data_IF_018030077936
#
_entry.id   IF_018030077936
#
_cell.length_a   1.000
_cell.length_b   1.000
_cell.length_c   1.000
_cell.angle_alpha   90.00
_cell.angle_beta   90.00
_cell.angle_gamma   90.00
#
_symmetry.space_group_name_H-M   'P 1'
#
loop_
_entity.id
_entity.type
_entity.pdbx_description
1 polymer ?
#
# COMPACT_ATOMS: atom_id res chain seq x y z
N UNK A 1 4.83 -17.96 -43.48
CA UNK A 1 3.75 -16.38 -42.86
C UNK A 1 3.93 -17.15 -41.29
N UNK A 2 4.48 -16.04 -40.09
CA UNK A 2 4.55 -16.05 -39.00
C UNK A 2 3.23 -16.11 -38.31
N UNK A 3 2.50 -16.36 -37.82
CA UNK A 3 1.15 -15.87 -36.90
C UNK A 3 1.52 -15.13 -35.96
N UNK A 4 1.81 -13.68 -36.24
CA UNK A 4 1.33 -12.73 -34.45
C UNK A 4 0.15 -13.19 -33.90
N UNK A 5 0.21 -14.11 -32.62
CA UNK A 5 -0.50 -13.86 -31.71
C UNK A 5 -0.83 -12.49 -31.52
N UNK A 6 -2.71 -12.73 -31.36
CA UNK A 6 -3.24 -11.70 -30.81
C UNK A 6 -2.94 -10.43 -30.30
N UNK A 7 -3.15 -9.68 -30.65
CA UNK A 7 -2.44 -8.05 -29.19
C UNK A 7 -3.23 -8.57 -27.88
N UNK A 8 -2.55 -8.44 -26.95
CA UNK A 8 -3.31 -8.85 -25.71
C UNK A 8 -4.49 -7.58 -25.25
N UNK A 9 -5.66 -8.54 -24.84
CA UNK A 9 -7.06 -7.17 -24.58
C UNK A 9 -6.21 -6.06 -23.91
N UNK A 10 -7.14 -5.55 -24.50
CA UNK A 10 -6.51 -3.91 -23.93
C UNK A 10 -7.30 -3.99 -22.38
N UNK A 11 -6.44 -3.21 -21.97
CA UNK A 11 -6.95 -3.07 -20.44
C UNK A 11 -7.82 -2.00 -20.23
N UNK A 12 -8.54 -2.01 -19.89
CA UNK A 12 -9.85 -0.84 -19.24
C UNK A 12 -8.95 -0.03 -18.79
N UNK A 13 -9.18 1.20 -19.25
CA UNK A 13 -9.02 3.02 -18.60
C UNK A 13 -9.58 2.61 -16.76
N UNK A 14 -8.33 2.30 -15.76
CA UNK A 14 -8.93 3.22 -14.41
C UNK A 14 -8.91 4.36 -14.68
N UNK A 15 -10.90 4.55 -14.20
CA UNK A 15 -11.49 5.60 -13.82
C UNK A 15 -11.86 5.99 -12.06
N UNK A 16 -11.44 5.76 -11.73
CA UNK A 16 -12.11 5.48 -9.88
C UNK A 16 -11.48 5.96 -9.40
N UNK A 17 -12.26 7.34 -8.69
CA UNK A 17 -11.91 8.28 -7.88
C UNK A 17 -12.37 8.66 -6.68
N UNK A 18 -12.36 9.82 -5.89
CA UNK A 18 -12.56 9.82 -4.65
C UNK A 18 -13.76 8.94 -4.16
N UNK A 19 -15.04 9.51 -5.25
CA UNK A 19 -16.26 8.77 -4.58
C UNK A 19 -16.53 7.59 -4.43
N UNK A 20 -15.94 6.36 -5.34
CA UNK A 20 -15.74 5.07 -5.40
C UNK A 20 -14.76 4.50 -3.93
N UNK A 21 -13.96 5.50 -4.10
CA UNK A 21 -13.07 5.06 -2.77
C UNK A 21 -13.68 5.55 -1.18
N UNK A 22 -14.75 6.36 -0.91
CA UNK A 22 -15.64 6.84 -0.49
C UNK A 22 -16.94 5.69 -0.08
N UNK A 23 -17.60 5.64 -1.14
CA UNK A 23 -18.48 4.59 -1.10
C UNK A 23 -17.75 3.03 -1.09
N UNK A 24 -16.63 2.72 -1.27
CA UNK A 24 -16.51 1.10 -1.26
C UNK A 24 -15.25 1.07 -0.01
N UNK A 25 -15.17 2.09 0.13
CA UNK A 25 -13.97 1.61 1.37
C UNK A 25 -14.03 2.54 2.76
N UNK A 26 -14.17 3.48 2.83
CA UNK A 26 -14.68 4.75 3.76
C UNK A 26 -15.82 4.18 4.68
N UNK A 27 -16.64 4.20 3.44
CA UNK A 27 -18.15 4.29 4.10
C UNK A 27 -18.40 3.32 4.53
N UNK A 28 -17.94 2.03 4.10
CA UNK A 28 -18.23 0.28 4.30
C UNK A 28 -17.42 -0.04 5.52
N UNK A 29 -16.03 0.38 6.28
CA UNK A 29 -15.42 0.68 7.35
C UNK A 29 -14.41 0.04 7.18
N UNK A 30 -13.96 -0.56 5.95
CA UNK A 30 -12.69 -1.35 5.32
C UNK A 30 -11.71 -0.09 5.16
N UNK A 31 -11.14 0.91 5.65
CA UNK A 31 -10.56 1.74 5.52
C UNK A 31 -9.68 1.28 7.01
N UNK A 32 -8.40 1.15 7.20
CA UNK A 32 -7.24 0.87 8.03
C UNK A 32 -6.59 1.99 8.47
N UNK A 33 -6.72 3.13 8.45
CA UNK A 33 -6.29 4.43 8.63
C UNK A 33 -4.71 4.56 8.34
N UNK A 34 -4.26 4.41 7.26
CA UNK A 34 -2.90 4.17 6.86
C UNK A 34 -2.19 5.83 5.92
N UNK A 35 -3.47 6.40 5.91
CA UNK A 35 -3.60 7.86 5.37
C UNK A 35 -2.73 7.98 3.63
N UNK A 36 -2.38 6.48 3.43
CA UNK A 36 -2.17 6.61 2.12
C UNK A 36 -2.83 7.76 0.86
N UNK A 37 -4.10 7.40 0.68
CA UNK A 37 -5.08 8.36 -0.02
C UNK A 37 -4.56 9.72 0.21
N UNK A 38 -4.18 10.44 1.43
CA UNK A 38 -4.08 11.97 1.55
C UNK A 38 -2.49 12.15 0.82
N UNK A 39 -1.78 11.47 1.24
CA UNK A 39 -0.37 11.43 0.98
C UNK A 39 -0.42 11.58 -0.52
N UNK A 40 -0.92 10.12 -1.62
CA UNK A 40 -0.94 10.17 -2.91
C UNK A 40 -1.66 11.67 -3.29
N UNK A 41 -2.73 12.20 -3.19
CA UNK A 41 -3.51 13.13 -3.27
C UNK A 41 -3.25 14.24 -3.69
N UNK A 42 -2.34 14.60 -4.96
CA UNK A 42 -1.78 15.54 -5.95
C UNK A 42 -2.12 16.99 -5.50
N UNK A 43 -3.54 17.12 -5.11
CA UNK A 43 -4.23 18.17 -4.81
C UNK A 43 -4.17 18.75 -3.65
N UNK A 44 -4.00 17.85 -2.47
CA UNK A 44 -4.19 17.97 -1.18
C UNK A 44 -5.54 18.16 -0.57
N UNK A 45 -6.46 17.76 -1.30
CA UNK A 45 -7.66 18.21 -0.93
C UNK A 45 -8.65 16.65 0.13
N UNK A 46 -7.53 16.47 0.40
CA UNK A 46 -7.57 14.91 1.34
C UNK A 46 -7.30 14.74 2.75
N UNK A 47 -7.95 15.32 3.31
CA UNK A 47 -7.75 15.88 5.46
C UNK A 47 -7.45 14.43 5.98
N UNK A 48 -6.62 14.03 7.32
CA UNK A 48 -6.74 13.24 7.97
C UNK A 48 -6.64 13.76 9.61
N UNK A 49 -7.71 12.91 10.43
CA UNK A 49 -7.18 13.42 12.03
C UNK A 49 -6.42 11.89 12.27
N UNK A 50 -5.21 12.80 13.26
CA UNK A 50 -4.10 12.19 13.55
C UNK A 50 -5.12 12.07 15.22
N UNK A 51 -5.75 11.33 15.69
CA UNK A 51 -6.16 11.21 16.96
C UNK A 51 -6.48 9.63 16.96
N UNK A 52 -6.07 9.08 18.12
CA UNK A 52 -6.65 7.77 18.46
C UNK A 52 -8.37 7.83 18.54
N UNK A 53 -8.74 6.57 17.48
CA UNK A 53 -9.92 6.48 17.38
C UNK A 53 -10.50 6.93 16.28
N UNK A 54 -9.71 8.43 15.61
CA UNK A 54 -10.26 9.08 14.33
C UNK A 54 -9.05 8.77 13.10
N UNK A 55 -9.04 8.05 13.35
CA UNK A 55 -8.02 7.60 12.00
C UNK A 55 -8.43 7.39 10.39
N UNK A 56 -9.60 8.56 9.86
CA UNK A 56 -10.51 8.49 8.85
C UNK A 56 -10.21 9.62 8.03
N UNK A 57 -9.48 9.71 6.59
CA UNK A 57 -9.87 10.46 5.95
C UNK A 57 -10.82 11.48 5.35
N UNK A 58 -11.06 12.66 5.17
CA UNK A 58 -12.14 12.91 5.06
C UNK A 58 -11.77 14.08 3.58
N UNK A 59 -13.06 15.03 2.95
CA UNK A 59 -12.72 15.66 1.60
C UNK A 59 -12.72 17.04 2.50
N UNK A 60 -11.70 17.96 1.97
CA UNK A 60 -11.88 19.20 2.93
C UNK A 60 -12.49 20.24 1.80
N UNK A 61 -12.73 20.20 0.34
CA UNK A 61 -13.36 20.74 -0.36
C UNK A 61 -14.88 20.91 -0.02
N UNK A 62 -15.77 22.26 0.20
CA UNK A 62 -17.30 21.87 0.24
C UNK A 62 -17.97 21.40 -1.19
N UNK A 63 -17.12 21.44 -2.18
CA UNK A 63 -18.04 21.74 -3.61
C UNK A 63 -17.94 20.26 -3.65
N UNK A 64 -18.96 19.89 -4.40
CA UNK A 64 -19.66 18.38 -4.17
C UNK A 64 -19.88 17.83 -3.28
N UNK A 65 -19.31 18.13 -2.15
CA UNK A 65 -19.72 17.62 -0.86
C UNK A 65 -18.46 16.51 -0.18
N UNK A 66 -19.04 15.95 0.68
CA UNK A 66 -17.84 14.98 1.36
C UNK A 66 -17.65 13.51 0.65
N UNK A 67 -18.18 13.27 -0.77
CA UNK A 67 -18.34 11.62 -0.70
C UNK A 67 -18.03 11.71 -2.48
N UNK A 68 -17.60 12.60 -2.98
CA UNK A 68 -16.94 13.26 -4.53
C UNK A 68 -16.13 14.31 -4.47
N UNK A 69 -15.69 14.75 -5.29
CA UNK A 69 -14.40 15.32 -5.66
C UNK A 69 -13.98 15.63 -7.10
N UNK A 70 -14.15 17.41 -7.27
CA UNK A 70 -14.10 18.02 -8.60
C UNK A 70 -12.68 17.47 -9.57
N UNK A 71 -12.00 17.16 -9.03
CA UNK A 71 -10.54 16.15 -9.60
C UNK A 71 -10.68 15.31 -9.87
N UNK A 72 -11.49 14.36 -9.39
CA UNK A 72 -12.00 13.18 -9.56
C UNK A 72 -12.50 12.97 -10.80
N UNK A 73 -13.46 13.82 -10.87
CA UNK A 73 -14.63 14.11 -11.79
C UNK A 73 -14.16 14.64 -13.09
N UNK A 74 -12.73 15.68 -13.29
CA UNK A 74 -11.94 15.81 -14.34
C UNK A 74 -10.75 14.47 -14.36
N UNK A 75 -10.67 13.25 -14.05
CA UNK A 75 -10.19 12.76 -14.34
C UNK A 75 -9.09 11.82 -13.27
N UNK A 76 -8.91 12.69 -12.34
CA UNK A 76 -8.12 12.45 -11.24
C UNK A 76 -8.36 10.93 -10.46
N UNK A 77 -7.31 9.60 -10.44
CA UNK A 77 -7.44 8.42 -9.92
C UNK A 77 -6.45 8.44 -8.75
N UNK A 78 -5.85 9.33 -8.37
CA UNK A 78 -4.55 8.59 -7.22
C UNK A 78 -4.86 8.15 -5.95
N UNK A 79 -5.90 9.09 -5.18
CA UNK A 79 -6.56 8.29 -4.11
C UNK A 79 -6.56 6.44 -4.11
N UNK A 80 -7.70 6.22 -5.41
CA UNK A 80 -7.67 4.77 -5.62
C UNK A 80 -6.87 3.60 -5.64
N UNK A 81 -6.03 4.34 -6.88
CA UNK A 81 -4.38 3.92 -6.93
C UNK A 81 -3.67 3.33 -5.92
N UNK A 82 -3.69 4.69 -4.77
CA UNK A 82 -2.81 4.13 -3.69
C UNK A 82 -3.65 3.30 -2.36
N UNK A 83 -4.90 3.43 -2.45
CA UNK A 83 -5.47 2.45 -1.04
C UNK A 83 -5.03 0.93 -1.65
N UNK A 84 -4.86 0.26 -0.75
CA UNK A 84 -4.86 -1.20 -0.38
C UNK A 84 -5.74 -2.09 -0.32
N UNK A 85 -6.88 -1.57 0.19
CA UNK A 85 -8.32 -1.85 0.15
C UNK A 85 -9.46 -1.56 -0.83
N UNK A 86 -8.74 -0.66 -1.68
CA UNK A 86 -9.72 -0.90 -3.03
C UNK A 86 -9.63 -1.60 -4.04
N UNK A 87 -10.59 -2.45 -4.18
CA UNK A 87 -11.19 -3.86 -5.15
C UNK A 87 -9.73 -4.38 -5.16
N UNK A 88 -9.48 -4.82 -6.14
CA UNK A 88 -8.45 -5.56 -7.01
C UNK A 88 -6.50 -5.47 -6.51
N UNK A 89 -6.91 -4.60 -6.02
CA UNK A 89 -5.49 -3.80 -5.48
C UNK A 89 -4.32 -5.22 -5.02
N UNK A 90 -4.59 -6.03 -3.94
CA UNK A 90 -3.81 -7.46 -3.25
C UNK A 90 -3.51 -8.41 -4.29
N UNK A 91 -4.86 -8.45 -5.47
CA UNK A 91 -4.06 -9.34 -6.42
C UNK A 91 -3.56 -9.00 -7.48
N UNK A 92 -3.85 -8.02 -7.82
CA UNK A 92 -2.79 -6.91 -9.07
C UNK A 92 -1.21 -6.62 -8.43
N UNK A 93 -1.22 -6.61 -6.83
CA UNK A 93 0.02 -6.69 -6.42
C UNK A 93 0.67 -7.85 -6.47
N UNK A 94 0.31 -8.79 -6.04
CA UNK A 94 0.70 -10.36 -6.08
C UNK A 94 1.39 -10.50 -7.92
N UNK A 95 0.49 -10.16 -8.66
CA UNK A 95 0.49 -10.83 -9.75
C UNK A 95 2.01 -9.59 -10.59
N UNK A 96 1.82 -8.41 -10.10
CA UNK A 96 3.01 -7.67 -10.42
C UNK A 96 4.37 -8.27 -9.82
N UNK A 97 4.24 -8.71 -8.32
CA UNK A 97 5.47 -8.56 -7.56
C UNK A 97 5.81 -10.53 -7.88
N UNK A 98 4.74 -10.95 -8.33
CA UNK A 98 5.20 -12.42 -8.11
C UNK A 98 5.00 -13.31 -9.29
N UNK A 99 4.27 -12.83 -10.17
CA UNK A 99 3.68 -13.43 -11.42
C UNK A 99 2.46 -14.17 -11.26
N UNK A 100 2.00 -14.44 -10.19
CA UNK A 100 0.67 -15.12 -9.77
C UNK A 100 0.32 -14.08 -8.77
N UNK A 101 -1.42 -14.58 -8.63
CA UNK A 101 -2.35 -14.38 -7.17
C UNK A 101 -1.80 -15.48 -6.23
N UNK A 102 -2.13 -15.25 -5.19
CA UNK A 102 -2.22 -16.04 -3.79
C UNK A 102 -3.45 -16.81 -3.44
N UNK A 103 -3.22 -18.13 -3.36
CA UNK A 103 -4.03 -18.96 -2.75
C UNK A 103 -4.58 -18.90 -1.78
N UNK A 104 -5.85 -19.61 -1.08
CA UNK A 104 -6.41 -19.24 -0.15
C UNK A 104 -5.75 -20.00 0.90
N UNK A 105 -5.03 -21.14 0.07
CA UNK A 105 -3.82 -21.87 1.03
C UNK A 105 -2.56 -22.00 1.66
N UNK A 106 -2.44 -20.78 1.21
CA UNK A 106 -0.95 -19.87 0.92
C UNK A 106 -1.08 -18.86 2.46
N UNK A 107 -1.64 -19.42 3.52
CA UNK A 107 -1.72 -18.46 4.57
C UNK A 107 -0.62 -17.48 5.00
N UNK A 108 1.03 -17.79 4.51
CA UNK A 108 1.93 -17.21 4.77
C UNK A 108 2.21 -15.80 3.57
N UNK A 109 1.55 -15.98 2.91
CA UNK A 109 1.77 -14.99 1.29
C UNK A 109 2.44 -15.92 0.86
N UNK A 110 3.35 -15.49 -0.39
CA UNK A 110 3.82 -16.43 -1.00
C UNK A 110 5.47 -16.12 -0.92
N UNK A 111 6.42 -16.91 -0.97
CA UNK A 111 7.74 -17.02 -0.14
C UNK A 111 8.97 -17.64 -0.28
N UNK A 112 9.90 -17.55 -0.74
CA UNK A 112 10.84 -18.37 -0.74
C UNK A 112 11.75 -18.93 0.38
N UNK A 113 11.69 -18.48 1.43
CA UNK A 113 12.14 -19.26 2.43
C UNK A 113 11.50 -18.51 3.74
N UNK A 114 11.20 -19.92 5.12
CA UNK A 114 10.87 -19.61 6.40
C UNK A 114 11.81 -19.75 7.10
N UNK A 115 12.37 -19.07 8.01
CA UNK A 115 13.62 -18.79 9.08
C UNK A 115 13.50 -18.95 10.31
N UNK A 116 13.77 -19.28 10.98
CA UNK A 116 14.05 -18.74 12.84
C UNK A 116 15.35 -18.03 13.12
N UNK A 117 15.09 -17.01 12.85
CA UNK A 117 16.45 -16.21 13.50
C UNK A 117 16.34 -15.37 14.29
N UNK A 118 17.52 -15.15 15.05
CA UNK A 118 18.57 -13.90 15.94
C UNK A 118 19.42 -13.26 15.94
N UNK A 119 19.49 -12.13 16.29
CA UNK A 119 20.82 -11.38 15.73
C UNK A 119 21.55 -11.94 16.84
N UNK A 120 23.27 -12.27 16.13
CA UNK A 120 24.34 -13.14 16.50
C UNK A 120 25.12 -12.36 17.62
N UNK A 121 24.49 -10.44 17.31
CA UNK A 121 25.45 -9.91 18.33
C UNK A 121 24.76 -9.59 19.74
N UNK A 122 25.48 -10.26 21.29
CA UNK A 122 24.28 -10.05 22.14
C UNK A 122 23.97 -9.12 22.51
N UNK A 123 24.57 -7.57 22.22
CA UNK A 123 24.21 -6.32 22.95
C UNK A 123 22.58 -5.75 21.89
N UNK A 124 22.48 -5.95 20.40
CA UNK A 124 21.70 -6.23 19.24
C UNK A 124 20.26 -7.06 19.62
N UNK A 125 20.61 -7.99 20.58
CA UNK A 125 19.85 -9.08 20.67
C UNK A 125 19.06 -8.67 21.98
N UNK A 126 19.71 -8.66 23.04
CA UNK A 126 19.23 -8.11 24.06
C UNK A 126 18.39 -7.02 24.01
N UNK A 127 19.12 -6.26 23.50
CA UNK A 127 17.87 -4.45 23.39
C UNK A 127 16.91 -4.55 22.25
N UNK A 128 17.07 -5.25 21.37
CA UNK A 128 16.33 -5.26 19.65
C UNK A 128 14.71 -6.01 20.00
N UNK A 129 13.71 -5.62 19.79
CA UNK A 129 12.30 -6.05 19.49
C UNK A 129 12.48 -7.44 18.90
N UNK A 130 12.10 -8.62 19.34
CA UNK A 130 11.43 -9.83 18.47
C UNK A 130 12.70 -10.57 17.98
N UNK A 131 14.25 -10.19 18.96
CA UNK A 131 15.55 -11.16 19.15
C UNK A 131 16.21 -10.25 18.18
N UNK A 132 16.16 -8.83 18.09
CA UNK A 132 17.03 -7.79 17.10
C UNK A 132 17.19 -8.28 15.87
N UNK A 133 16.19 -9.13 14.84
CA UNK A 133 16.64 -9.41 13.73
C UNK A 133 16.75 -8.34 12.17
N UNK A 134 15.73 -7.07 12.96
CA UNK A 134 15.63 -6.06 12.03
C UNK A 134 17.00 -5.05 12.22
N UNK A 135 17.30 -4.75 14.05
CA UNK A 135 18.12 -4.01 14.21
C UNK A 135 19.20 -4.50 12.91
N UNK A 136 19.71 -5.91 13.08
CA UNK A 136 21.02 -6.44 13.31
C UNK A 136 21.51 -5.95 11.41
N UNK A 137 19.87 -6.44 10.62
CA UNK A 137 20.10 -6.30 9.32
C UNK A 137 20.33 -4.55 8.79
N UNK A 138 19.53 -4.13 9.91
CA UNK A 138 19.69 -2.69 9.08
C UNK A 138 21.48 -2.06 9.64
N UNK A 139 21.98 -2.28 10.60
CA UNK A 139 23.14 -2.04 11.04
C UNK A 139 24.67 -2.95 10.02
N UNK A 140 24.13 -3.89 9.92
CA UNK A 140 24.88 -4.75 8.47
C UNK A 140 24.92 -3.84 6.99
N UNK A 141 23.87 -3.82 6.69
CA UNK A 141 23.48 -2.95 5.44
C UNK A 141 23.79 -1.30 5.20
N UNK A 142 24.23 -0.58 6.77
CA UNK A 142 24.48 0.84 6.42
C UNK A 142 26.31 0.54 6.38
N UNK A 143 26.60 -0.74 7.25
CA UNK A 143 28.48 -0.94 7.84
C UNK A 143 28.68 -1.28 5.96
N UNK A 144 27.99 -1.68 5.30
CA UNK A 144 28.49 -2.27 3.89
C UNK A 144 28.18 -1.39 3.08
N UNK A 145 27.53 -0.46 3.06
CA UNK A 145 26.90 0.65 2.03
C UNK A 145 26.05 0.24 1.21
N UNK A 146 25.43 -0.53 1.83
CA UNK A 146 24.11 -1.44 0.76
C UNK A 146 23.77 0.00 0.48
N UNK A 147 23.02 0.80 1.90
CA UNK A 147 22.03 1.78 2.20
C UNK A 147 22.60 2.86 2.53
N UNK A 148 22.41 4.05 2.64
CA UNK A 148 22.68 5.49 2.94
C UNK A 148 22.04 6.00 4.40
N UNK A 149 20.38 5.29 4.32
CA UNK A 149 19.90 5.40 5.04
C UNK A 149 18.41 4.43 5.34
N UNK A 150 17.59 4.71 6.90
CA UNK A 150 16.51 3.47 6.50
C UNK A 150 15.53 4.29 7.31
N UNK A 151 14.42 4.25 7.21
CA UNK A 151 12.77 4.52 7.38
C UNK A 151 12.71 3.80 8.41
N UNK A 152 12.38 3.60 9.64
CA UNK A 152 11.91 3.28 10.45
C UNK A 152 11.12 3.85 11.52
N UNK A 153 10.39 3.33 12.43
CA UNK A 153 9.20 3.50 13.44
C UNK A 153 9.48 3.11 14.78
#
# INVERSE_FOLDING_TARGET
>A
MTITETAPAATERWTHQWKELYEEVINTGLCTGCAGCVIACPHEVIGYKHEEGNYKPFHLEEDLGLDNCGHGEKGCTSCTRACPRFRTWEPDADMHLFGKTREDSEMYGQYKQLLLVRAADDKVHELGQDGGFVSAMLIWLMKHDYIDAALTS
#
